data_IF_249354584086
#
_entry.id   IF_249354584086
#
_cell.length_a   1.000
_cell.length_b   1.000
_cell.length_c   1.000
_cell.angle_alpha   90.00
_cell.angle_beta   90.00
_cell.angle_gamma   90.00
#
_symmetry.space_group_name_H-M   'P 1'
#
loop_
_entity.id
_entity.type
_entity.pdbx_description
1 polymer ?
#
# COMPACT_ATOMS: atom_id res chain seq x y z
N UNK A 1 15.98 11.62 -27.37
CA UNK A 1 15.36 11.08 -27.80
C UNK A 1 15.12 9.63 -26.28
N UNK A 2 15.93 9.84 -25.46
CA UNK A 2 15.90 8.31 -24.18
C UNK A 2 14.95 9.07 -23.42
N UNK A 3 14.45 10.33 -23.21
CA UNK A 3 13.42 11.03 -22.39
C UNK A 3 12.20 10.36 -22.02
N UNK A 4 11.84 10.00 -23.19
CA UNK A 4 10.05 9.85 -23.41
C UNK A 4 10.00 8.17 -22.68
N UNK A 5 11.28 7.63 -23.31
CA UNK A 5 10.87 6.08 -22.76
C UNK A 5 11.22 6.03 -21.17
N UNK A 6 11.98 6.54 -21.28
CA UNK A 6 12.09 6.39 -19.11
C UNK A 6 10.86 7.06 -18.82
N UNK A 7 9.85 7.93 -19.05
CA UNK A 7 8.90 8.69 -18.37
C UNK A 7 7.89 7.29 -18.70
N UNK A 8 7.78 6.83 -19.84
CA UNK A 8 6.43 5.90 -19.81
C UNK A 8 6.94 4.77 -18.95
N UNK A 9 7.72 4.00 -19.05
CA UNK A 9 8.39 3.27 -18.00
C UNK A 9 8.20 3.23 -16.24
N UNK A 10 8.84 4.12 -16.22
CA UNK A 10 8.23 4.71 -14.16
C UNK A 10 6.86 5.28 -14.95
N UNK A 11 6.23 5.85 -15.86
CA UNK A 11 4.48 5.55 -15.55
C UNK A 11 4.02 4.21 -15.60
N UNK A 12 4.51 3.22 -16.09
CA UNK A 12 4.27 2.09 -16.13
C UNK A 12 4.06 1.34 -14.60
N UNK A 13 5.65 1.50 -14.40
CA UNK A 13 6.05 0.90 -13.10
C UNK A 13 5.55 1.13 -12.10
N UNK A 14 4.51 2.95 -12.29
CA UNK A 14 3.85 2.98 -11.23
C UNK A 14 2.24 3.11 -11.29
N UNK A 15 1.67 1.88 -12.35
CA UNK A 15 0.55 2.16 -12.98
C UNK A 15 0.33 0.06 -12.16
N UNK A 16 1.35 -0.49 -12.48
CA UNK A 16 1.89 -1.38 -11.86
C UNK A 16 1.56 -1.78 -10.04
N UNK A 17 2.21 -0.88 -9.46
CA UNK A 17 2.51 -1.01 -8.19
C UNK A 17 0.61 -0.76 -7.68
N UNK A 18 0.32 0.51 -8.21
CA UNK A 18 -1.07 0.46 -7.84
C UNK A 18 -2.10 -0.29 -7.84
N UNK A 19 -2.05 -0.71 -8.85
CA UNK A 19 -2.61 -2.33 -9.42
C UNK A 19 -2.56 -3.46 -8.70
N UNK A 20 -1.31 -3.77 -7.90
CA UNK A 20 -1.22 -4.44 -7.14
C UNK A 20 -1.95 -4.16 -5.70
N UNK A 21 -1.73 -3.03 -5.20
CA UNK A 21 -2.03 -2.81 -4.32
C UNK A 21 -3.29 -2.60 -4.44
N UNK A 22 -4.23 -2.51 -5.38
CA UNK A 22 -6.02 -2.55 -5.22
C UNK A 22 -6.22 -4.33 -5.18
N UNK A 23 -5.49 -5.18 -6.11
CA UNK A 23 -5.58 -6.61 -5.65
C UNK A 23 -5.65 -6.60 -4.48
N UNK A 24 -4.43 -6.32 -3.49
CA UNK A 24 -4.37 -6.81 -2.18
C UNK A 24 -5.31 -6.29 -1.56
N UNK A 25 -5.72 -5.34 -1.39
CA UNK A 25 -7.06 -4.77 -0.99
C UNK A 25 -8.32 -5.17 -0.98
N UNK A 26 -8.67 -5.39 -2.87
CA UNK A 26 -9.94 -6.48 -3.03
C UNK A 26 -10.03 -7.68 -2.42
N UNK A 27 -8.89 -8.39 -2.17
CA UNK A 27 -9.01 -9.25 -1.23
C UNK A 27 -8.87 -9.32 0.05
N UNK A 28 -8.35 -7.99 0.29
CA UNK A 28 -8.57 -7.89 1.54
C UNK A 28 -10.39 -7.74 2.38
N UNK A 29 -10.97 -7.26 1.42
CA UNK A 29 -12.24 -6.59 1.71
C UNK A 29 -12.93 -8.16 1.28
N UNK A 30 -12.79 -9.03 0.85
CA UNK A 30 -13.26 -10.03 0.13
C UNK A 30 -13.32 -11.01 1.65
N UNK A 31 -12.46 -11.39 1.95
CA UNK A 31 -11.76 -12.03 3.04
C UNK A 31 -12.35 -11.35 4.08
N UNK A 32 -12.68 -10.21 4.28
CA UNK A 32 -12.97 -9.70 5.86
C UNK A 32 -14.40 -10.10 5.83
N UNK A 33 -15.19 -9.75 4.77
CA UNK A 33 -16.78 -9.94 4.07
C UNK A 33 -17.08 -11.24 4.31
N UNK A 34 -15.98 -12.24 4.50
CA UNK A 34 -16.09 -13.83 4.22
C UNK A 34 -16.43 -13.72 5.56
N UNK A 35 -15.65 -13.45 6.37
CA UNK A 35 -15.44 -13.63 7.78
C UNK A 35 -16.67 -12.85 8.71
N UNK A 36 -17.10 -11.61 8.59
CA UNK A 36 -18.44 -11.41 9.12
C UNK A 36 -19.00 -12.01 8.45
N UNK A 37 -19.71 -12.25 7.50
CA UNK A 37 -20.75 -13.39 7.29
C UNK A 37 -20.61 -14.60 7.91
N UNK A 38 -19.49 -15.26 8.61
CA UNK A 38 -19.44 -16.68 8.84
C UNK A 38 -19.74 -16.37 10.54
N UNK A 39 -19.55 -15.17 10.74
CA UNK A 39 -19.21 -14.22 12.28
C UNK A 39 -20.94 -14.39 12.46
N UNK A 40 -21.96 -14.03 11.65
CA UNK A 40 -22.98 -13.65 11.65
C UNK A 40 -24.14 -14.73 11.52
N UNK A 41 -23.75 -15.87 10.65
CA UNK A 41 -24.34 -16.84 10.49
C UNK A 41 -23.62 -17.65 12.10
N UNK A 42 -23.61 -18.16 11.95
CA UNK A 42 -22.53 -18.79 13.23
C UNK A 42 -22.70 -18.47 14.81
N UNK A 43 -22.70 -17.57 15.16
CA UNK A 43 -22.44 -16.93 16.50
C UNK A 43 -23.85 -15.70 16.53
N UNK A 44 -24.53 -15.29 15.46
CA UNK A 44 -25.45 -14.53 15.84
C UNK A 44 -24.95 -13.04 16.07
N UNK A 45 -25.81 -12.19 15.94
CA UNK A 45 -25.59 -10.68 16.70
C UNK A 45 -25.01 -10.74 18.27
N UNK A 46 -25.28 -11.53 18.90
CA UNK A 46 -25.19 -12.00 20.46
C UNK A 46 -24.08 -12.11 20.48
N UNK A 47 -22.94 -12.90 19.47
CA UNK A 47 -21.88 -13.65 20.30
C UNK A 47 -20.51 -12.71 19.42
N UNK A 48 -19.35 -13.02 20.39
CA UNK A 48 -17.95 -12.52 20.47
C UNK A 48 -18.06 -12.13 18.95
N UNK A 49 -17.32 -10.95 18.69
CA UNK A 49 -17.00 -10.30 17.38
C UNK A 49 -15.68 -10.32 16.68
N UNK A 50 -15.22 -11.90 16.89
CA UNK A 50 -13.90 -12.09 16.23
C UNK A 50 -13.44 -11.68 15.29
N UNK A 51 -13.94 -11.55 14.54
CA UNK A 51 -13.63 -11.06 12.90
C UNK A 51 -13.00 -10.16 12.80
N UNK A 52 -13.13 -8.94 14.17
CA UNK A 52 -11.91 -7.88 14.23
C UNK A 52 -10.46 -8.27 14.66
N UNK A 53 -10.39 -9.47 14.89
CA UNK A 53 -8.60 -9.34 15.23
C UNK A 53 -8.47 -9.47 13.65
N UNK A 54 -8.52 -10.68 13.10
CA UNK A 54 -8.01 -10.18 11.60
C UNK A 54 -8.29 -9.36 10.36
N UNK A 55 -9.16 -8.32 10.97
CA UNK A 55 -9.69 -7.26 10.39
C UNK A 55 -8.62 -6.05 10.61
N UNK A 56 -8.16 -5.82 12.20
CA UNK A 56 -7.43 -5.05 12.53
C UNK A 56 -5.99 -5.15 12.28
N UNK A 57 -5.49 -7.06 12.54
CA UNK A 57 -4.07 -7.38 12.14
C UNK A 57 -3.47 -7.24 10.97
N UNK A 58 -4.71 -7.47 10.01
CA UNK A 58 -3.61 -7.10 8.61
C UNK A 58 -4.34 -5.74 7.93
N UNK A 59 -5.35 -5.27 8.71
CA UNK A 59 -5.67 -3.74 7.93
C UNK A 59 -4.36 -2.68 8.02
N UNK A 60 -3.86 -3.03 9.72
CA UNK A 60 -2.62 -2.08 9.51
C UNK A 60 -1.86 -2.35 8.51
N UNK A 61 -1.03 -3.81 8.01
CA UNK A 61 -0.58 -3.76 7.06
C UNK A 61 -1.00 -3.75 5.77
N UNK A 62 -2.37 -3.43 5.34
CA UNK A 62 -2.82 -2.84 4.30
C UNK A 62 -3.13 -1.10 4.03
N UNK A 63 -2.69 -0.27 5.40
CA UNK A 63 -3.08 0.64 5.34
C UNK A 63 -1.53 1.34 5.53
N UNK A 64 -0.40 0.57 5.76
CA UNK A 64 0.69 0.69 5.82
C UNK A 64 1.55 0.63 3.86
N UNK A 65 0.90 -0.56 3.19
CA UNK A 65 1.12 -1.05 2.10
C UNK A 65 0.82 0.32 1.24
N UNK A 66 -0.71 0.73 1.12
CA UNK A 66 -1.66 1.85 0.45
C UNK A 66 -0.46 3.17 1.06
N UNK A 67 -0.23 3.76 1.78
CA UNK A 67 0.64 4.77 2.21
C UNK A 67 2.12 4.68 1.73
N UNK A 68 3.23 3.05 1.26
CA UNK A 68 4.08 3.18 0.58
C UNK A 68 3.62 3.23 -0.85
N UNK A 69 2.67 2.78 -1.70
CA UNK A 69 2.00 2.65 -2.77
C UNK A 69 1.71 4.27 -3.32
N UNK A 70 1.54 5.09 -2.30
CA UNK A 70 0.55 6.57 -2.90
C UNK A 70 1.46 7.53 -2.48
N UNK A 71 2.51 7.33 -1.48
CA UNK A 71 3.61 8.26 -0.81
C UNK A 71 4.87 8.05 -0.23
N UNK A 72 5.13 6.96 -1.26
CA UNK A 72 6.73 6.58 -0.93
C UNK A 72 7.93 7.22 -1.72
N UNK A 73 6.99 7.37 -2.94
CA UNK A 73 8.21 7.63 -4.16
C UNK A 73 8.32 9.52 -3.84
N UNK A 74 7.59 9.95 -3.27
CA UNK A 74 7.49 11.44 -3.00
C UNK A 74 8.37 11.19 -1.89
N UNK A 75 8.65 10.62 -0.70
CA UNK A 75 9.70 10.20 0.32
C UNK A 75 10.93 10.14 -0.36
N UNK A 76 10.61 9.09 -0.97
CA UNK A 76 12.03 8.48 -1.77
C UNK A 76 12.69 9.92 -2.48
N UNK A 77 11.95 10.27 -2.66
CA UNK A 77 12.76 11.53 -4.02
C UNK A 77 12.77 12.47 -3.28
N UNK A 78 12.22 13.60 -2.04
CA UNK A 78 12.74 13.90 -1.70
C UNK A 78 13.98 13.84 -0.63
N UNK A 79 14.52 12.36 0.06
CA UNK A 79 15.85 11.84 0.29
C UNK A 79 16.79 11.68 -0.67
N UNK A 80 16.29 11.32 -1.65
CA UNK A 80 17.24 11.46 -2.56
C UNK A 80 17.58 12.86 -3.05
N UNK A 81 17.26 14.02 -2.85
CA UNK A 81 17.81 15.09 -3.48
C UNK A 81 18.36 15.71 -1.84
N UNK A 82 17.75 15.33 -0.76
CA UNK A 82 18.88 15.65 0.53
C UNK A 82 19.82 15.11 0.19
N UNK A 83 20.08 14.04 -0.50
CA UNK A 83 21.38 13.15 0.34
C UNK A 83 22.36 13.96 -1.38
N UNK A 84 21.70 14.30 -2.38
CA UNK A 84 22.33 15.18 -3.04
C UNK A 84 23.04 16.20 -3.08
N UNK A 85 22.29 16.94 -2.12
CA UNK A 85 23.03 18.14 -1.80
C UNK A 85 23.99 18.07 -0.39
N UNK A 86 23.77 17.08 0.17
CA UNK A 86 25.17 17.03 0.95
C UNK A 86 26.22 16.25 0.47
N UNK A 87 25.98 15.50 -0.46
CA UNK A 87 27.33 14.95 -1.58
C UNK A 87 27.84 16.31 -2.20
N UNK A 88 27.23 17.54 -2.84
CA UNK A 88 27.52 18.57 -3.43
C UNK A 88 28.27 19.38 -2.46
N UNK A 89 27.96 19.62 -1.44
CA UNK A 89 28.34 20.40 -0.29
C UNK A 89 29.64 19.83 0.17
N UNK A 90 29.82 18.43 0.28
CA UNK A 90 30.97 17.58 0.92
C UNK A 90 32.28 17.96 -0.22
N UNK A 91 31.98 18.06 -1.53
CA UNK A 91 32.65 17.99 -2.56
C UNK A 91 33.57 19.19 -3.25
N UNK A 92 33.19 20.20 -2.14
CA UNK A 92 33.38 21.74 -2.57
C UNK A 92 33.59 22.28 -1.39
#
# INVERSE_FOLDING_TARGET
MNSDKDLKERARKRAEEKAGFYTHLGVYVAVNVFLIVIWYISLGPGGFPWFIFPLFGWGIGIVAHGIATFYGEAYIDEKAEEEYEKLKKQKS
#
